data_IF_818213172547
#
_entry.id   IF_818213172547
#
_cell.length_a   1.000
_cell.length_b   1.000
_cell.length_c   1.000
_cell.angle_alpha   90.00
_cell.angle_beta   90.00
_cell.angle_gamma   90.00
#
_symmetry.space_group_name_H-M   'P 1'
#
loop_
_entity.id
_entity.type
_entity.pdbx_description
1 polymer ?
#
# COMPACT_ATOMS: atom_id res chain seq x y z
N UNK A 1 44.03 -28.16 45.90
CA UNK A 1 44.17 -26.67 46.33
C UNK A 1 43.18 -26.35 45.85
N UNK A 2 42.02 -25.85 45.86
CA UNK A 2 41.77 -24.68 47.57
C UNK A 2 42.31 -23.88 46.70
N UNK A 3 41.35 -22.53 46.44
CA UNK A 3 40.98 -21.38 47.21
C UNK A 3 39.95 -20.83 46.61
N UNK A 4 38.64 -20.63 47.37
CA UNK A 4 37.77 -19.41 47.44
C UNK A 4 39.18 -18.11 47.53
N UNK A 5 38.51 -16.81 47.54
CA UNK A 5 39.23 -15.33 47.89
C UNK A 5 37.89 -14.45 47.89
N UNK A 6 37.42 -14.56 48.79
CA UNK A 6 36.42 -13.49 49.19
C UNK A 6 36.57 -11.77 48.81
N UNK A 7 35.98 -11.11 48.40
CA UNK A 7 35.00 -9.86 48.99
C UNK A 7 36.51 -8.68 48.63
N UNK A 8 36.46 -7.77 48.69
CA UNK A 8 34.92 -6.64 49.30
C UNK A 8 34.35 -5.51 49.04
N UNK A 9 33.41 -5.33 49.08
CA UNK A 9 31.91 -4.11 48.95
C UNK A 9 32.95 -3.18 50.41
N UNK A 10 32.65 -1.77 49.60
CA UNK A 10 32.35 -0.51 51.05
C UNK A 10 30.68 -0.03 50.12
N UNK A 11 29.66 -0.06 50.32
CA UNK A 11 29.20 1.11 51.61
C UNK A 11 28.86 2.15 51.24
N UNK A 12 28.07 3.05 51.32
CA UNK A 12 26.99 3.56 52.14
C UNK A 12 25.86 4.97 51.70
N UNK A 13 25.25 5.05 51.39
CA UNK A 13 24.25 5.91 52.77
C UNK A 13 23.20 6.01 52.20
N UNK A 14 21.85 6.77 52.59
CA UNK A 14 21.21 7.19 53.67
C UNK A 14 19.87 6.62 53.60
N UNK A 15 18.83 6.00 54.88
CA UNK A 15 18.31 6.71 55.87
C UNK A 15 17.09 7.93 55.23
N UNK A 16 16.05 7.45 55.40
CA UNK A 16 15.27 7.82 56.81
C UNK A 16 14.05 6.97 56.81
N UNK A 17 14.38 6.66 57.91
CA UNK A 17 12.54 6.33 58.68
C UNK A 17 11.38 6.70 59.05
N UNK A 18 10.35 5.89 58.96
CA UNK A 18 9.36 6.44 59.66
C UNK A 18 7.80 5.85 59.89
N UNK A 19 8.18 4.30 60.53
CA UNK A 19 7.10 4.06 61.04
C UNK A 19 6.36 4.71 61.89
N UNK A 20 4.83 5.12 61.35
CA UNK A 20 4.10 5.55 62.66
C UNK A 20 2.73 6.10 62.21
N UNK A 21 1.60 5.16 62.88
CA UNK A 21 0.01 5.30 62.72
C UNK A 21 -0.57 5.31 61.07
N UNK A 22 -1.33 4.16 61.13
CA UNK A 22 -2.70 4.28 62.36
C UNK A 22 -4.15 4.04 61.12
N UNK A 23 -5.12 3.50 61.91
CA UNK A 23 -5.93 2.20 61.44
C UNK A 23 -7.00 3.29 61.06
N UNK A 24 -7.76 3.00 59.91
CA UNK A 24 -9.36 3.13 59.62
C UNK A 24 -10.01 3.91 58.59
N UNK A 25 -10.90 3.16 58.10
CA UNK A 25 -12.01 3.71 57.38
C UNK A 25 -11.83 4.59 56.04
N UNK A 26 -12.86 4.70 55.22
CA UNK A 26 -14.08 5.31 54.08
C UNK A 26 -13.17 6.03 52.86
N UNK A 27 -13.89 5.87 51.61
CA UNK A 27 -15.10 5.47 51.73
C UNK A 27 -15.07 6.16 49.81
N UNK A 28 -15.67 5.42 48.62
CA UNK A 28 -16.24 5.85 47.72
C UNK A 28 -15.98 6.21 46.83
N UNK A 29 -15.05 5.77 45.90
CA UNK A 29 -14.56 6.49 44.46
C UNK A 29 -15.56 5.46 43.37
N UNK A 30 -16.66 6.34 43.16
CA UNK A 30 -17.39 5.77 41.30
C UNK A 30 -16.42 6.51 40.86
N UNK A 31 -15.75 5.56 39.76
CA UNK A 31 -14.88 5.81 38.74
C UNK A 31 -15.56 5.44 37.57
N UNK A 32 -15.86 5.43 37.10
CA UNK A 32 -17.15 5.43 35.60
C UNK A 32 -15.80 5.23 34.89
N UNK A 33 -15.16 3.48 34.81
CA UNK A 33 -14.02 3.63 33.41
C UNK A 33 -15.44 3.69 32.36
N UNK A 34 -14.74 4.53 31.01
CA UNK A 34 -15.06 4.13 30.14
C UNK A 34 -14.54 3.01 29.77
N UNK A 35 -15.21 2.29 28.60
CA UNK A 35 -14.80 1.04 27.88
C UNK A 35 -14.09 1.80 26.48
N UNK A 36 -12.71 1.29 26.21
CA UNK A 36 -12.44 1.51 25.01
C UNK A 36 -13.00 0.83 24.18
N UNK A 37 -13.95 1.46 22.72
CA UNK A 37 -14.16 0.77 21.94
C UNK A 37 -13.37 0.67 21.20
N UNK A 38 -12.49 -0.45 21.12
CA UNK A 38 -11.99 -1.65 20.69
C UNK A 38 -12.94 -2.26 19.39
N UNK A 39 -13.23 -1.53 18.41
CA UNK A 39 -13.49 -1.66 17.46
C UNK A 39 -12.83 -2.55 16.50
N UNK A 40 -12.70 -3.80 17.01
CA UNK A 40 -11.72 -4.94 16.15
C UNK A 40 -12.92 -5.05 15.20
N UNK A 41 -12.38 -4.56 13.89
CA UNK A 41 -13.07 -5.49 12.63
C UNK A 41 -13.56 -6.48 12.30
N UNK A 42 -14.63 -7.20 12.79
CA UNK A 42 -14.65 -8.48 13.07
C UNK A 42 -14.68 -9.11 11.62
N UNK A 43 -14.08 -9.67 11.30
CA UNK A 43 -14.25 -10.13 9.90
C UNK A 43 -15.26 -11.30 9.80
N UNK A 44 -16.28 -11.33 9.10
CA UNK A 44 -17.28 -12.68 8.89
C UNK A 44 -16.82 -13.78 9.00
N UNK A 45 -17.78 -14.92 9.90
CA UNK A 45 -16.94 -16.55 10.20
C UNK A 45 -16.88 -16.70 8.66
N UNK A 46 -15.85 -17.15 8.20
CA UNK A 46 -15.58 -17.65 6.67
C UNK A 46 -15.02 -16.76 5.81
N UNK A 47 -14.50 -15.25 5.83
CA UNK A 47 -13.58 -14.73 5.08
C UNK A 47 -12.25 -14.66 5.62
N UNK A 48 -11.35 -15.56 4.55
CA UNK A 48 -10.01 -15.66 4.75
C UNK A 48 -9.50 -14.75 3.86
N UNK A 49 -8.28 -14.30 4.05
CA UNK A 49 -7.58 -13.16 3.29
C UNK A 49 -6.00 -13.50 3.40
N UNK A 50 -5.61 -13.36 1.79
CA UNK A 50 -4.04 -13.39 1.56
C UNK A 50 -3.33 -12.08 1.75
N UNK A 51 -2.55 -11.78 2.14
CA UNK A 51 -1.10 -10.18 2.45
C UNK A 51 -0.20 -10.94 1.66
N UNK A 52 -0.58 -9.48 0.29
CA UNK A 52 1.04 -9.84 -0.30
C UNK A 52 1.97 -8.81 0.21
N UNK A 53 3.24 -9.28 0.92
CA UNK A 53 3.97 -8.16 1.79
C UNK A 53 4.54 -6.95 0.48
N UNK A 54 5.02 -5.71 1.04
CA UNK A 54 5.28 -4.88 0.36
C UNK A 54 6.61 -5.18 -0.63
N UNK A 55 7.44 -5.74 -0.02
CA UNK A 55 8.91 -6.32 -0.64
C UNK A 55 8.86 -7.07 -1.82
N UNK A 56 7.60 -8.43 -1.63
CA UNK A 56 6.82 -9.02 -2.91
C UNK A 56 6.29 -8.16 -3.86
N UNK A 57 5.70 -7.05 -3.61
CA UNK A 57 5.07 -6.42 -4.51
C UNK A 57 5.48 -5.47 -5.01
N UNK A 58 6.80 -5.17 -4.87
CA UNK A 58 8.01 -4.01 -5.35
C UNK A 58 8.35 -5.13 -6.18
N UNK A 59 8.86 -6.46 -5.96
CA UNK A 59 9.78 -7.26 -6.69
C UNK A 59 8.72 -7.31 -7.86
N UNK A 60 7.91 -7.63 -7.44
CA UNK A 60 6.40 -8.12 -8.88
C UNK A 60 6.41 -6.71 -10.09
N UNK A 61 6.33 -6.02 -9.17
CA UNK A 61 6.36 -4.47 -10.02
C UNK A 61 8.03 -4.68 -10.85
N UNK A 62 8.99 -4.68 -10.44
CA UNK A 62 10.41 -4.54 -10.62
C UNK A 62 10.11 -5.53 -11.84
N UNK A 63 9.91 -6.82 -11.95
CA UNK A 63 9.96 -7.84 -12.89
C UNK A 63 9.15 -7.41 -13.98
N UNK A 64 8.17 -6.21 -13.85
CA UNK A 64 7.30 -5.82 -15.23
C UNK A 64 7.88 -5.09 -15.77
N UNK A 65 8.81 -3.92 -15.08
CA UNK A 65 9.05 -2.79 -15.97
C UNK A 65 10.84 -3.24 -16.52
N UNK A 66 10.37 -2.14 -17.36
CA UNK A 66 9.93 -1.04 -17.97
C UNK A 66 8.87 -1.57 -18.87
N UNK A 67 7.43 -0.96 -18.14
CA UNK A 67 6.35 -1.25 -18.86
C UNK A 67 6.57 0.29 -20.50
N UNK A 68 6.10 -0.79 -21.81
CA UNK A 68 6.41 0.33 -23.14
C UNK A 68 4.63 0.29 -23.35
N UNK A 69 4.03 1.23 -23.95
CA UNK A 69 2.96 1.25 -24.68
C UNK A 69 2.98 2.08 -25.92
N UNK A 70 2.65 1.75 -26.88
CA UNK A 70 2.37 2.51 -28.54
C UNK A 70 1.07 3.14 -28.70
N UNK A 71 1.05 4.57 -28.40
CA UNK A 71 -0.39 5.34 -28.65
C UNK A 71 -0.62 5.35 -30.10
N UNK A 72 -1.63 4.93 -30.51
CA UNK A 72 -1.86 5.10 -32.22
C UNK A 72 -0.84 4.93 -33.11
N UNK A 73 1.04 4.39 -32.92
CA UNK A 73 1.83 4.17 -33.84
C UNK A 73 2.51 5.62 -33.77
N UNK A 74 1.89 6.62 -33.53
CA UNK A 74 2.69 7.90 -33.14
C UNK A 74 3.82 8.37 -31.62
N UNK A 75 3.02 7.74 -30.91
CA UNK A 75 3.78 8.09 -29.60
C UNK A 75 4.02 6.86 -28.74
N UNK A 76 5.83 6.40 -28.63
CA UNK A 76 5.71 5.87 -27.66
C UNK A 76 6.07 6.10 -26.46
N UNK A 77 5.48 5.54 -25.29
CA UNK A 77 5.55 5.77 -23.67
C UNK A 77 6.23 4.25 -23.11
N UNK A 78 7.67 4.92 -22.35
CA UNK A 78 7.84 3.65 -21.74
C UNK A 78 7.92 4.34 -20.33
N UNK A 79 7.49 3.61 -19.45
CA UNK A 79 7.43 4.33 -18.03
C UNK A 79 8.34 3.13 -17.09
N UNK A 80 9.09 3.68 -16.11
CA UNK A 80 10.75 3.21 -15.97
C UNK A 80 10.75 3.72 -14.49
N UNK A 81 11.69 2.67 -13.43
CA UNK A 81 12.41 3.00 -12.58
C UNK A 81 10.93 3.16 -11.23
N UNK A 82 10.12 2.41 -11.40
CA UNK A 82 8.63 2.48 -10.53
C UNK A 82 8.87 2.20 -8.81
N UNK A 83 8.94 3.43 -7.88
CA UNK A 83 9.13 3.38 -6.66
C UNK A 83 7.57 3.51 -5.98
N UNK A 84 7.47 2.44 -5.31
CA UNK A 84 5.82 2.21 -4.76
C UNK A 84 6.01 2.29 -3.46
N UNK A 85 4.45 3.13 -2.74
CA UNK A 85 4.69 3.62 -1.42
C UNK A 85 3.34 3.11 -1.04
N UNK A 86 3.02 2.66 0.02
CA UNK A 86 1.71 2.33 0.37
C UNK A 86 0.95 3.56 1.47
N UNK A 87 -0.66 3.63 0.79
CA UNK A 87 -1.30 4.86 1.27
C UNK A 87 -2.35 3.85 2.42
N UNK A 88 -2.36 3.28 3.41
CA UNK A 88 -3.36 2.40 3.91
C UNK A 88 -4.44 3.56 4.58
N UNK A 89 -4.32 4.32 4.78
CA UNK A 89 -5.31 5.34 5.60
C UNK A 89 -6.61 6.15 4.29
N UNK A 90 -6.15 6.09 2.88
CA UNK A 90 -6.64 6.13 2.04
C UNK A 90 -6.98 4.83 1.08
N UNK A 91 -6.45 3.70 1.86
CA UNK A 91 -6.99 2.47 0.94
C UNK A 91 -6.25 2.72 -0.44
N UNK A 92 -4.67 3.47 -0.54
CA UNK A 92 -4.33 3.83 -1.92
C UNK A 92 -2.56 3.09 -1.98
N UNK A 93 -2.39 3.49 -3.09
CA UNK A 93 -1.43 3.02 -3.28
C UNK A 93 -0.39 4.24 -4.50
N UNK A 94 0.55 4.58 -3.31
CA UNK A 94 1.44 5.34 -4.95
C UNK A 94 2.52 5.61 -5.18
N UNK A 95 2.54 5.91 -6.53
CA UNK A 95 3.71 5.32 -7.11
C UNK A 95 4.99 6.70 -7.87
N UNK A 96 5.78 6.39 -7.42
CA UNK A 96 6.61 7.64 -8.67
C UNK A 96 7.35 6.71 -10.00
N UNK A 97 7.35 7.73 -10.46
CA UNK A 97 8.25 6.67 -11.99
C UNK A 97 9.01 7.98 -12.75
N UNK A 98 9.87 7.20 -13.60
CA UNK A 98 10.00 8.21 -14.79
C UNK A 98 9.43 7.46 -16.15
N UNK A 99 9.09 8.74 -17.12
CA UNK A 99 8.27 8.24 -17.75
C UNK A 99 9.50 8.77 -19.34
N UNK A 100 9.69 8.04 -20.01
CA UNK A 100 10.39 9.12 -21.86
C UNK A 100 8.98 8.54 -22.66
N UNK A 101 8.57 9.37 -23.78
CA UNK A 101 7.48 9.82 -24.50
C UNK A 101 8.55 10.08 -25.81
N UNK A 102 8.55 9.00 -26.86
CA UNK A 102 9.18 9.42 -28.43
C UNK A 102 8.04 9.21 -29.02
N UNK A 103 8.32 10.36 -29.91
CA UNK A 103 7.59 10.79 -30.77
C UNK A 103 8.35 10.39 -32.31
N UNK A 104 7.22 9.65 -33.11
CA UNK A 104 7.57 9.03 -34.08
C UNK A 104 7.89 10.22 -35.50
N UNK A 105 7.01 11.11 -35.45
CA UNK A 105 7.39 11.90 -36.79
C UNK A 105 8.27 12.62 -36.81
N UNK A 106 8.61 12.94 -36.14
CA UNK A 106 9.89 14.13 -35.56
C UNK A 106 11.13 13.60 -35.28
N UNK A 107 10.69 12.29 -34.37
CA UNK A 107 12.23 11.54 -33.81
C UNK A 107 12.73 11.86 -32.52
N UNK A 108 11.20 13.11 -31.71
CA UNK A 108 12.06 13.60 -30.69
C UNK A 108 11.54 12.66 -29.57
N UNK A 109 12.68 12.66 -28.62
CA UNK A 109 12.20 12.13 -26.99
C UNK A 109 12.09 12.68 -25.93
N UNK A 110 11.13 12.65 -25.54
CA UNK A 110 11.31 13.66 -23.97
C UNK A 110 11.40 12.65 -22.73
N UNK A 111 11.76 12.57 -21.89
CA UNK A 111 12.08 12.08 -20.66
C UNK A 111 11.52 13.01 -19.57
N UNK A 112 11.03 12.35 -18.65
CA UNK A 112 10.48 13.11 -17.36
C UNK A 112 9.95 12.06 -16.42
N UNK A 113 8.86 12.54 -15.38
CA UNK A 113 8.91 12.11 -14.30
C UNK A 113 7.22 12.18 -13.64
N UNK A 114 6.28 11.57 -12.87
CA UNK A 114 4.86 11.33 -12.33
C UNK A 114 5.03 10.45 -11.12
N UNK A 115 4.44 11.04 -10.81
CA UNK A 115 3.61 11.07 -9.28
C UNK A 115 2.69 11.13 -9.24
N UNK A 116 1.82 9.72 -9.18
CA UNK A 116 0.78 9.14 -8.54
C UNK A 116 0.16 8.68 -7.33
N UNK A 117 -1.16 8.28 -7.44
CA UNK A 117 -1.85 7.52 -6.69
C UNK A 117 -3.36 6.76 -6.64
N UNK A 118 -3.22 5.36 -6.65
CA UNK A 118 -4.52 4.80 -7.06
C UNK A 118 -4.88 3.82 -6.02
N UNK A 119 -6.50 3.55 -5.90
CA UNK A 119 -6.99 2.15 -5.97
C UNK A 119 -6.72 1.22 -6.63
N UNK A 120 -7.18 -0.05 -5.97
CA UNK A 120 -7.37 -1.09 -7.15
C UNK A 120 -8.44 -1.92 -6.65
N UNK A 121 -8.81 -2.13 -7.57
CA UNK A 121 -10.49 -3.58 -7.66
C UNK A 121 -9.88 -4.71 -8.68
N UNK A 122 -10.44 -5.14 -7.84
CA UNK A 122 -10.94 -6.65 -8.81
C UNK A 122 -11.77 -6.44 -10.06
N UNK A 123 -12.01 -6.99 -10.88
CA UNK A 123 -12.89 -7.19 -12.02
C UNK A 123 -13.26 -8.79 -12.30
N UNK A 124 -14.11 -9.11 -11.94
CA UNK A 124 -14.56 -10.52 -11.88
C UNK A 124 -14.71 -11.41 -13.18
N UNK A 125 -14.98 -10.13 -13.93
CA UNK A 125 -15.45 -10.17 -15.53
C UNK A 125 -14.10 -10.87 -16.12
N UNK A 126 -13.30 -10.14 -16.64
CA UNK A 126 -12.28 -10.23 -16.98
C UNK A 126 -11.07 -11.08 -16.17
N UNK A 127 -11.31 -11.01 -14.87
CA UNK A 127 -10.42 -11.77 -13.77
C UNK A 127 -9.10 -10.80 -13.84
N UNK A 128 -9.05 -9.33 -13.45
CA UNK A 128 -8.27 -8.33 -13.88
C UNK A 128 -8.08 -7.30 -12.62
N UNK A 129 -6.94 -7.25 -12.35
CA UNK A 129 -6.79 -6.21 -11.46
C UNK A 129 -6.49 -4.96 -12.03
N UNK A 130 -7.17 -4.00 -11.68
CA UNK A 130 -7.59 -2.50 -12.28
C UNK A 130 -6.88 -1.45 -11.03
N UNK A 131 -6.60 -0.31 -12.29
CA UNK A 131 -6.66 1.20 -11.24
C UNK A 131 -7.50 1.36 -11.12
N UNK A 132 -8.39 2.04 -10.29
CA UNK A 132 -9.36 2.84 -10.08
C UNK A 132 -9.05 4.45 -8.87
N UNK A 133 -9.70 5.10 -9.51
CA UNK A 133 -9.33 6.57 -8.79
C UNK A 133 -8.23 7.35 -8.90
N UNK A 134 -7.83 7.18 -10.15
CA UNK A 134 -6.48 7.13 -10.56
C UNK A 134 -6.48 9.06 -10.03
N UNK A 135 -5.05 9.77 -9.10
CA UNK A 135 -5.00 10.58 -9.09
C UNK A 135 -3.76 11.21 -9.60
N UNK A 136 -3.39 11.99 -10.53
CA UNK A 136 -1.97 12.31 -10.83
C UNK A 136 -1.46 13.45 -10.00
N UNK A 137 -0.34 13.81 -8.63
CA UNK A 137 0.03 14.94 -8.52
C UNK A 137 0.80 15.77 -8.93
N UNK A 138 1.57 15.29 -10.09
CA UNK A 138 2.81 15.89 -10.71
C UNK A 138 2.96 15.06 -11.91
N UNK A 139 3.22 16.14 -12.82
CA UNK A 139 3.94 15.13 -14.46
C UNK A 139 5.15 16.55 -14.62
N UNK A 140 6.31 16.05 -15.27
CA UNK A 140 7.20 16.95 -15.40
C UNK A 140 7.97 16.18 -17.04
N UNK A 141 8.29 17.37 -17.33
CA UNK A 141 9.12 17.05 -18.60
C UNK A 141 9.84 17.82 -19.00
N UNK A 142 11.26 17.83 -18.82
CA UNK A 142 12.31 19.20 -18.33
C UNK A 142 12.84 19.55 -19.53
N UNK A 143 13.07 18.84 -20.30
CA UNK A 143 13.54 18.85 -21.95
C UNK A 143 12.33 19.24 -22.99
N UNK A 144 10.93 19.51 -22.29
CA UNK A 144 9.80 20.20 -23.22
C UNK A 144 10.26 21.90 -23.23
N UNK A 145 10.37 22.69 -24.75
CA UNK A 145 10.16 23.57 -24.83
C UNK A 145 9.84 24.66 -23.40
N UNK A 146 10.20 25.72 -23.04
CA UNK A 146 9.28 26.76 -21.92
C UNK A 146 8.51 27.37 -22.62
N UNK A 147 8.38 27.52 -23.89
CA UNK A 147 7.08 27.89 -24.33
C UNK A 147 5.68 27.18 -24.53
N UNK A 148 5.77 25.57 -24.17
CA UNK A 148 4.69 24.78 -23.70
C UNK A 148 4.77 24.04 -22.95
N UNK A 149 6.10 24.62 -21.79
CA UNK A 149 5.87 23.33 -20.10
C UNK A 149 4.48 23.99 -19.61
N UNK A 150 3.79 25.40 -19.46
CA UNK A 150 3.10 25.84 -18.73
C UNK A 150 1.92 25.18 -19.18
N UNK A 151 1.67 25.03 -20.17
CA UNK A 151 0.12 24.17 -20.78
C UNK A 151 0.36 22.67 -20.37
N UNK A 152 1.33 21.75 -20.88
CA UNK A 152 2.10 20.80 -20.47
C UNK A 152 1.67 20.35 -19.17
N UNK A 153 2.02 21.14 -18.17
CA UNK A 153 1.84 20.80 -16.28
C UNK A 153 0.25 21.21 -16.05
N UNK A 154 -0.32 22.27 -16.76
CA UNK A 154 -1.80 21.98 -16.61
C UNK A 154 -2.52 20.16 -17.56
N UNK A 155 -2.34 20.37 -18.58
CA UNK A 155 -2.66 19.32 -19.16
C UNK A 155 -2.41 18.11 -19.00
N UNK A 156 -1.45 17.31 -18.59
CA UNK A 156 -0.83 16.47 -18.49
C UNK A 156 -0.97 15.54 -17.29
N UNK A 157 -1.06 16.51 -16.38
CA UNK A 157 -2.07 15.07 -15.16
C UNK A 157 -3.20 14.69 -15.37
N UNK A 158 -4.10 15.11 -16.24
CA UNK A 158 -5.61 14.81 -16.39
C UNK A 158 -5.72 14.05 -17.62
N UNK A 159 -4.61 14.08 -18.63
CA UNK A 159 -4.54 13.12 -19.99
C UNK A 159 -4.43 11.82 -19.40
N UNK A 160 -3.24 11.97 -18.37
CA UNK A 160 -2.49 11.34 -17.70
C UNK A 160 -3.84 9.85 -16.29
N UNK A 161 -4.26 11.10 -16.04
CA UNK A 161 -5.51 10.32 -14.82
C UNK A 161 -6.36 9.29 -15.91
N UNK A 162 -6.66 10.07 -16.95
CA UNK A 162 -7.85 9.69 -18.62
C UNK A 162 -7.00 7.91 -18.72
N UNK A 163 -5.88 8.20 -18.96
CA UNK A 163 -5.47 7.41 -19.75
C UNK A 163 -4.79 5.76 -18.82
N UNK A 164 -4.93 6.62 -17.07
CA UNK A 164 -4.69 5.22 -16.66
C UNK A 164 -5.90 4.70 -15.61
N UNK A 165 -7.42 5.59 -15.87
CA UNK A 165 -8.55 4.88 -14.74
C UNK A 165 -8.41 4.01 -15.74
N UNK A 166 -9.20 3.05 -14.67
CA UNK A 166 -9.19 1.21 -15.48
C UNK A 166 -8.22 0.68 -15.71
N UNK A 167 -7.22 1.09 -15.94
CA UNK A 167 -6.01 0.56 -16.25
C UNK A 167 -5.63 -1.23 -15.94
N UNK A 168 -5.46 -1.97 -16.76
CA UNK A 168 -5.50 -3.28 -16.56
C UNK A 168 -3.69 -3.62 -15.54
N UNK A 169 -3.75 -4.00 -14.03
CA UNK A 169 -2.10 -4.01 -13.54
C UNK A 169 -1.92 -5.53 -13.88
N UNK A 170 -3.14 -6.53 -13.38
CA UNK A 170 -2.57 -8.05 -13.64
C UNK A 170 -3.68 -8.52 -13.72
N UNK A 171 -3.54 -10.12 -14.97
CA UNK A 171 -4.77 -10.95 -14.50
C UNK A 171 -4.63 -11.86 -13.70
N UNK A 172 -4.93 -12.12 -13.15
CA UNK A 172 -5.17 -13.33 -12.30
C UNK A 172 -5.34 -14.77 -12.69
N UNK A 173 -4.76 -15.86 -13.12
CA UNK A 173 -4.97 -17.11 -14.07
C UNK A 173 -6.23 -17.59 -13.51
N UNK A 174 -6.43 -17.90 -14.77
CA UNK A 174 -7.79 -19.04 -14.41
C UNK A 174 -7.55 -20.05 -13.46
N UNK A 175 -6.49 -20.75 -13.34
CA UNK A 175 -6.68 -21.95 -12.79
C UNK A 175 -6.61 -21.80 -11.13
N UNK A 176 -6.01 -20.39 -10.71
CA UNK A 176 -5.67 -20.01 -9.30
C UNK A 176 -7.06 -19.46 -9.08
N UNK A 177 -8.33 -18.96 -10.00
CA UNK A 177 -9.34 -18.81 -9.44
C UNK A 177 -9.85 -19.86 -9.44
N UNK A 178 -10.18 -21.26 -10.28
CA UNK A 178 -10.79 -22.33 -10.18
C UNK A 178 -10.86 -22.83 -9.18
N UNK A 179 -9.15 -23.00 -8.16
CA UNK A 179 -9.09 -23.40 -7.33
C UNK A 179 -9.77 -22.81 -5.90
N UNK A 180 -9.60 -21.74 -5.53
CA UNK A 180 -11.01 -20.65 -5.42
C UNK A 180 -12.47 -20.76 -4.90
N UNK A 181 -12.69 -20.90 -6.44
CA UNK A 181 -13.93 -21.58 -6.62
C UNK A 181 -14.64 -23.34 -6.29
N UNK A 182 -13.33 -24.03 -6.10
CA UNK A 182 -13.77 -25.35 -5.87
C UNK A 182 -13.80 -25.12 -4.13
N UNK A 183 -13.24 -24.46 -3.20
CA UNK A 183 -13.00 -23.96 -2.37
C UNK A 183 -14.81 -23.20 -1.56
N UNK A 184 -15.37 -23.09 -2.73
CA UNK A 184 -16.17 -22.41 -2.29
C UNK A 184 -16.06 -20.41 -2.11
N UNK A 185 -14.68 -20.09 -2.45
CA UNK A 185 -14.10 -19.19 -2.18
C UNK A 185 -14.36 -17.89 -3.37
N UNK A 186 -14.49 -16.85 -3.31
CA UNK A 186 -14.06 -15.72 -4.59
C UNK A 186 -12.98 -14.67 -4.81
N UNK A 187 -12.39 -14.19 -5.22
CA UNK A 187 -11.67 -13.21 -4.47
C UNK A 187 -12.68 -11.62 -4.38
N UNK A 188 -12.62 -11.18 -3.51
CA UNK A 188 -13.44 -9.81 -2.75
C UNK A 188 -12.68 -8.63 -2.95
N UNK A 189 -12.65 -8.06 -2.39
CA UNK A 189 -11.73 -6.64 -1.50
C UNK A 189 -9.93 -6.27 -1.51
N UNK A 190 -9.65 -6.14 -2.44
CA UNK A 190 -8.17 -5.63 -2.31
C UNK A 190 -8.12 -4.35 -1.71
N UNK A 191 -7.39 -4.46 -0.70
CA UNK A 191 -6.70 -3.37 0.39
C UNK A 191 -5.23 -3.58 0.41
N UNK A 192 -5.29 -2.07 0.81
CA UNK A 192 -3.99 -1.48 1.07
C UNK A 192 -3.87 -1.47 2.67
N UNK A 193 -2.51 -2.40 3.37
CA UNK A 193 -2.55 -2.48 4.21
C UNK A 193 -1.34 -1.48 4.80
N UNK A 194 -0.83 -1.43 5.97
CA UNK A 194 0.71 -1.26 6.32
C UNK A 194 2.08 -2.15 6.24
N UNK A 195 1.38 -3.49 5.98
CA UNK A 195 2.26 -4.21 5.84
C UNK A 195 2.40 -4.60 4.37
N UNK A 196 1.57 -4.52 3.42
CA UNK A 196 0.83 -4.72 2.09
C UNK A 196 -0.31 -4.70 1.75
N UNK A 197 -0.02 -5.41 0.05
CA UNK A 197 -1.71 -5.72 -0.14
C UNK A 197 -2.18 -6.83 0.19
N UNK A 198 -3.47 -6.22 1.39
CA UNK A 198 -4.74 -7.49 1.52
C UNK A 198 -5.60 -7.79 0.75
N UNK A 199 -5.40 -9.22 -0.02
CA UNK A 199 -6.55 -9.04 -0.97
C UNK A 199 -8.13 -10.41 -0.10
N UNK A 200 -8.82 -9.76 -0.13
CA UNK A 200 -9.85 -10.40 0.98
C UNK A 200 -10.80 -11.98 0.23
N UNK A 201 -10.85 -13.14 0.49
CA UNK A 201 -11.34 -14.48 -0.02
C UNK A 201 -12.84 -14.28 0.76
N UNK A 202 -14.12 -14.07 0.30
CA UNK A 202 -15.56 -13.81 0.30
C UNK A 202 -15.95 -15.15 -0.04
N UNK A 203 -16.80 -15.71 0.50
CA UNK A 203 -17.58 -17.08 0.28
C UNK A 203 -18.22 -16.48 -1.38
N UNK A 204 -17.78 -17.38 -2.24
CA UNK A 204 -17.65 -17.45 -3.67
C UNK A 204 -19.92 -17.73 -3.69
N UNK A 205 -20.54 -16.99 -4.38
CA UNK A 205 -21.99 -17.61 -4.86
C UNK A 205 -21.25 -19.23 -5.44
N UNK A 206 -21.85 -20.39 -4.83
CA UNK A 206 -21.98 -21.44 -4.95
C UNK A 206 -23.24 -21.58 -5.96
N UNK A 207 -22.92 -21.77 -7.60
CA UNK A 207 -24.23 -22.62 -7.81
C UNK A 207 -24.65 -23.63 -7.30
N UNK A 208 -26.27 -23.77 -6.98
CA UNK A 208 -26.90 -24.67 -6.16
C UNK A 208 -26.31 -25.96 -7.11
#
# INVERSE_FOLDING_TARGET
MSRSTDLPQPRSTDRVDRRWFGARLSWLAFGLALPALSACAATPPGTRSYTLPQAELQSLIDRRFPYRRSLSGLLDIALLHPRMRLLPQENRLGTQLDIAVAERVMGTRYDGSMDLDYGLRFEPQDRTIRLVGVRVHRVEFPGVPPAYSQALAQAAPRAAEQLLEGAVLHEVKADQLALLGGLGLAVGEVRVTPQGLRVELVPGLGKP
#
